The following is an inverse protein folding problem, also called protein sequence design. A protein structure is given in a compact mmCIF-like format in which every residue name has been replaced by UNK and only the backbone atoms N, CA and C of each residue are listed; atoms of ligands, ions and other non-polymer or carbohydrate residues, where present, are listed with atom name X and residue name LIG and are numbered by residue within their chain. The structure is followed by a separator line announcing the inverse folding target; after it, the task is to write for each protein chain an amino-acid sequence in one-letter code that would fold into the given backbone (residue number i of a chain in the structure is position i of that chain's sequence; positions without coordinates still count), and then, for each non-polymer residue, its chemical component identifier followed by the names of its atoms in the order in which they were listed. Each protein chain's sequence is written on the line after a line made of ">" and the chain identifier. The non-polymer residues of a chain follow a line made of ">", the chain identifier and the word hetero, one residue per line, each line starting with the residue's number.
data_IF_467479343319
#
_entry.id   IF_467479343319
#
_cell.length_a   1.000
_cell.length_b   1.000
_cell.length_c   1.000
_cell.angle_alpha   90.00
_cell.angle_beta   90.00
_cell.angle_gamma   90.00
#
_symmetry.space_group_name_H-M   'P 1'
#
loop_
_entity.id
_entity.type
_entity.pdbx_description
1 polymer ?
#
# COMPACT_ATOMS: atom_id res chain seq x y z
N UNK A 1 -2.96 -6.05 -20.45
CA UNK A 1 -2.62 -6.13 -20.01
C UNK A 1 -2.90 -6.11 -20.03
N UNK A 2 -2.85 -6.55 -20.00
CA UNK A 2 -3.35 -6.92 -19.95
C UNK A 2 -3.10 -7.01 -19.28
N UNK A 3 -3.79 -7.24 -19.30
CA UNK A 3 -3.74 -7.82 -19.23
C UNK A 3 -4.06 -8.09 -18.41
N UNK A 4 -4.01 -8.76 -18.60
CA UNK A 4 -3.96 -9.18 -18.32
C UNK A 4 -4.53 -10.17 -18.26
N UNK A 5 -5.01 -10.56 -18.24
CA UNK A 5 -4.93 -11.03 -18.16
C UNK A 5 -5.55 -11.01 -17.24
N UNK A 6 -6.03 -11.36 -17.37
CA UNK A 6 -6.24 -11.76 -16.76
C UNK A 6 -6.72 -11.55 -16.36
N UNK A 7 -7.28 -11.21 -16.84
CA UNK A 7 -7.52 -10.63 -17.07
C UNK A 7 -8.46 -11.11 -16.77
N UNK A 8 -8.62 -11.37 -16.90
CA UNK A 8 -9.21 -11.78 -17.12
C UNK A 8 -9.73 -12.22 -17.05
N UNK A 9 -9.35 -13.69 -17.03
CA UNK A 9 -9.44 -14.23 -16.71
C UNK A 9 -10.25 -14.07 -15.87
N UNK A 10 -10.26 -13.72 -16.56
CA UNK A 10 -10.76 -14.69 -15.97
C UNK A 10 -11.39 -14.39 -15.08
N UNK A 11 -11.10 -14.67 -14.65
CA UNK A 11 -11.46 -13.53 -13.10
C UNK A 11 -12.48 -12.26 -13.59
N UNK A 12 -13.15 -12.13 -12.99
CA UNK A 12 -14.10 -10.67 -13.26
C UNK A 12 -13.00 -9.49 -12.54
N UNK A 13 -12.90 -8.74 -12.64
CA UNK A 13 -12.79 -7.36 -12.23
C UNK A 13 -13.06 -7.25 -10.80
N UNK A 14 -11.98 -6.46 -10.03
CA UNK A 14 -12.63 -6.13 -8.49
C UNK A 14 -13.57 -4.15 -8.60
N UNK A 15 -14.33 -4.67 -8.05
CA UNK A 15 -15.02 -3.03 -8.10
C UNK A 15 -13.70 -1.67 -7.36
N UNK A 16 -14.35 -0.92 -7.04
CA UNK A 16 -13.74 -0.18 -6.61
C UNK A 16 -14.18 -0.06 -4.82
N UNK A 17 -15.24 -0.21 -5.07
CA UNK A 17 -15.33 -0.74 -3.21
C UNK A 17 -14.96 -2.06 -2.83
N UNK A 18 -14.92 -3.34 -3.76
CA UNK A 18 -14.00 -3.77 -3.31
C UNK A 18 -12.71 -3.70 -2.91
N UNK A 19 -11.88 -3.30 -3.90
CA UNK A 19 -10.81 -3.01 -3.52
C UNK A 19 -10.27 -2.29 -2.54
N UNK A 20 -11.39 -1.08 -2.35
CA UNK A 20 -11.20 -0.06 -0.78
C UNK A 20 -11.43 -1.38 0.50
N UNK A 21 -12.52 -1.88 -0.13
CA UNK A 21 -12.62 -2.73 0.86
C UNK A 21 -11.06 -3.89 1.37
N UNK A 22 -11.13 -4.74 0.63
CA UNK A 22 -9.56 -5.52 0.80
C UNK A 22 -8.42 -4.67 0.66
N UNK A 23 -8.07 -3.22 0.72
CA UNK A 23 -6.97 -2.42 0.80
C UNK A 23 -7.29 -2.27 2.85
N UNK A 24 -8.17 -1.76 2.58
CA UNK A 24 -8.79 -1.58 4.32
C UNK A 24 -7.87 -2.69 5.29
N UNK A 25 -8.60 -3.74 4.89
CA UNK A 25 -8.33 -5.05 5.68
C UNK A 25 -6.73 -5.30 5.66
N UNK A 26 -6.19 -4.94 4.55
CA UNK A 26 -5.00 -5.43 4.74
C UNK A 26 -4.17 -4.48 5.25
N UNK A 27 -4.51 -3.25 5.67
CA UNK A 27 -3.99 -2.35 6.27
C UNK A 27 -4.00 -2.73 7.49
N UNK A 28 -4.91 -2.95 8.11
CA UNK A 28 -5.88 -3.01 9.19
C UNK A 28 -5.08 -4.23 9.95
N UNK A 29 -4.95 -5.46 8.81
CA UNK A 29 -4.64 -6.90 9.74
C UNK A 29 -3.40 -7.17 9.66
N UNK A 30 -2.57 -6.31 8.51
CA UNK A 30 -1.38 -7.32 7.55
C UNK A 30 -0.15 -6.38 7.68
N UNK A 31 -0.37 -5.04 7.99
CA UNK A 31 0.60 -3.80 7.86
C UNK A 31 0.88 -3.58 9.33
N UNK A 32 2.70 -3.31 10.19
CA UNK A 32 2.61 -2.70 10.82
C UNK A 32 2.09 -1.81 10.90
N UNK A 33 2.36 -0.59 12.21
CA UNK A 33 1.72 0.46 12.80
C UNK A 33 2.67 1.83 11.90
N UNK A 34 3.66 1.49 11.39
CA UNK A 34 4.78 2.22 11.09
C UNK A 34 4.59 2.33 9.59
N UNK A 35 4.46 1.04 9.33
CA UNK A 35 3.84 0.48 8.20
C UNK A 35 2.57 1.43 7.60
N UNK A 36 1.71 1.35 8.15
CA UNK A 36 0.51 1.49 7.57
C UNK A 36 0.66 3.45 8.19
N UNK A 37 1.12 4.20 8.80
CA UNK A 37 1.08 5.62 9.03
C UNK A 37 1.91 6.34 8.07
N UNK A 38 3.24 5.16 7.52
CA UNK A 38 3.76 5.88 6.11
C UNK A 38 3.12 5.86 5.10
N UNK A 39 2.33 4.25 4.94
CA UNK A 39 1.41 4.48 3.86
C UNK A 39 0.23 5.33 3.68
N UNK A 40 -0.20 5.80 4.36
CA UNK A 40 -1.29 6.42 4.62
C UNK A 40 -0.69 8.10 4.12
N UNK A 41 1.00 8.44 5.06
CA UNK A 41 1.12 9.89 4.59
C UNK A 41 1.73 9.84 3.57
N UNK A 42 2.12 9.12 2.67
CA UNK A 42 2.50 8.82 1.35
C UNK A 42 1.69 9.36 -0.04
N UNK A 43 0.48 8.43 0.64
CA UNK A 43 -0.63 8.35 -0.23
C UNK A 43 -1.91 8.78 -0.40
N UNK A 44 -2.15 9.54 1.52
CA UNK A 44 -3.46 9.79 1.28
C UNK A 44 -3.26 11.62 1.51
N UNK A 45 -2.08 11.66 2.50
CA UNK A 45 -1.13 13.07 2.46
C UNK A 45 -0.55 13.38 1.41
N UNK A 46 0.07 12.75 0.99
CA UNK A 46 1.11 13.22 -0.56
C UNK A 46 1.91 14.03 0.06
N UNK A 47 2.57 13.72 1.04
CA UNK A 47 3.99 13.80 1.57
C UNK A 47 4.58 13.11 0.80
N UNK A 48 5.74 13.75 0.33
CA UNK A 48 7.10 12.92 -0.12
C UNK A 48 7.97 12.69 1.11
N UNK A 49 8.58 11.55 1.13
CA UNK A 49 9.50 10.45 1.70
C UNK A 49 10.90 11.73 2.74
N UNK A 50 11.33 12.14 2.22
CA UNK A 50 12.00 13.18 2.93
C UNK A 50 11.12 14.31 4.41
N UNK A 51 9.86 14.53 3.74
CA UNK A 51 9.04 15.12 4.67
C UNK A 51 8.16 14.26 5.80
N UNK A 52 8.05 13.37 5.60
CA UNK A 52 7.54 12.37 6.52
C UNK A 52 8.56 11.77 7.39
N UNK A 53 10.32 11.34 6.81
CA UNK A 53 11.19 11.54 7.84
C UNK A 53 11.30 12.49 8.90
N UNK A 54 11.28 13.56 8.05
CA UNK A 54 11.35 14.94 8.76
C UNK A 54 10.31 14.61 10.14
N UNK A 55 8.90 14.69 9.77
CA UNK A 55 7.64 14.67 10.59
C UNK A 55 7.97 13.32 12.19
N UNK A 56 8.25 11.98 11.53
CA UNK A 56 8.32 11.06 12.23
C UNK A 56 10.04 10.90 13.14
N UNK A 57 10.83 12.18 12.94
CA UNK A 57 12.32 12.13 13.71
C UNK A 57 13.50 11.41 12.96
N UNK A 58 12.98 10.43 11.91
CA UNK A 58 13.53 9.24 11.30
C UNK A 58 14.43 9.92 10.07
N UNK A 59 15.44 8.32 9.48
CA UNK A 59 16.16 9.47 8.18
C UNK A 59 15.00 8.68 7.02
N UNK A 60 15.45 8.84 5.88
CA UNK A 60 15.21 8.68 4.71
C UNK A 60 14.54 7.46 4.19
N UNK A 61 16.36 6.79 4.78
CA UNK A 61 15.78 5.19 4.25
C UNK A 61 14.81 3.97 5.11
N UNK A 62 14.94 5.04 6.14
CA UNK A 62 13.79 4.31 7.13
C UNK A 62 12.39 3.79 6.79
N UNK A 63 11.92 5.27 6.05
CA UNK A 63 10.81 5.89 5.64
C UNK A 63 10.57 5.40 4.39
N UNK A 64 11.51 4.78 3.22
CA UNK A 64 11.41 4.57 2.51
C UNK A 64 11.35 2.79 2.55
N UNK A 65 12.02 1.85 3.54
CA UNK A 65 11.70 0.89 3.73
C UNK A 65 10.75 0.42 4.52
N UNK A 66 10.12 1.26 5.11
CA UNK A 66 8.65 1.41 5.88
C UNK A 66 7.79 0.88 4.43
N UNK A 67 7.86 1.94 3.42
CA UNK A 67 6.70 2.24 2.45
C UNK A 67 7.06 0.84 1.18
N UNK A 68 8.55 0.74 1.31
CA UNK A 68 8.31 -0.49 0.06
C UNK A 68 7.96 -2.16 0.85
N UNK A 69 7.93 -2.55 2.26
CA UNK A 69 7.98 -3.28 3.03
C UNK A 69 5.55 -3.25 3.29
N UNK A 70 5.49 -2.06 2.89
CA UNK A 70 4.01 -1.93 2.98
C UNK A 70 3.14 -2.03 1.71
N UNK A 71 4.03 -1.56 0.80
CA UNK A 71 3.61 -2.29 -1.06
C UNK A 71 3.49 -3.14 -0.86
N UNK A 72 4.35 -4.50 -0.84
CA UNK A 72 5.00 -5.03 -1.16
C UNK A 72 3.78 -6.51 -0.56
N UNK A 73 3.51 -6.07 0.95
CA UNK A 73 2.21 -6.88 1.51
C UNK A 73 0.91 -6.51 0.69
N UNK A 74 0.92 -5.00 0.19
CA UNK A 74 -0.72 -5.06 -0.20
C UNK A 74 -0.50 -5.15 -1.59
N UNK A 75 0.19 -5.77 -2.76
CA UNK A 75 0.88 -6.55 -3.71
C UNK A 75 0.41 -8.08 -3.61
N UNK A 76 1.07 -8.56 -2.40
CA UNK A 76 1.12 -9.97 -1.99
C UNK A 76 -0.57 -10.49 -1.75
N UNK A 77 -1.08 -9.60 -1.22
CA UNK A 77 -2.69 -9.74 -0.54
C UNK A 77 -3.41 -9.52 -1.27
N UNK A 78 -3.50 -8.40 -2.35
CA UNK A 78 -4.57 -8.11 -3.27
C UNK A 78 -4.24 -8.76 -4.35
N UNK A 79 -3.39 -9.79 -4.86
CA UNK A 79 -3.21 -10.27 -6.06
C UNK A 79 -4.10 -11.69 -6.32
N UNK A 80 -4.50 -12.03 -7.44
CA UNK A 80 -5.58 -13.08 -7.99
C UNK A 80 -4.70 -14.45 -8.28
#
# INVERSE_FOLDING_TARGET
>A
MRNTPYDGYMGRRMTKEEAKRRISRVVAEELSQVEREVLVSYYLREMKIPEIALERGVNKSSVSRALSRAETKLKKYLRY
#
